data_IF_451616497412
#
_entry.id   IF_451616497412
#
_cell.length_a   1.000
_cell.length_b   1.000
_cell.length_c   1.000
_cell.angle_alpha   90.00
_cell.angle_beta   90.00
_cell.angle_gamma   90.00
#
_symmetry.space_group_name_H-M   'P 1'
#
loop_
_entity.id
_entity.type
_entity.pdbx_description
1 polymer ?
#
# COMPACT_ATOMS: atom_id res chain seq x y z
N UNK A 1 16.29 -13.15 -40.93
CA UNK A 1 14.95 -13.67 -40.30
C UNK A 1 15.14 -14.16 -39.15
N UNK A 2 15.47 -13.67 -37.88
CA UNK A 2 15.69 -14.14 -36.25
C UNK A 2 14.93 -12.92 -35.73
N UNK A 3 14.36 -14.05 -34.73
CA UNK A 3 13.14 -13.54 -34.10
C UNK A 3 14.05 -12.96 -32.76
N UNK A 4 13.42 -11.50 -32.01
CA UNK A 4 14.41 -11.28 -30.58
C UNK A 4 13.92 -12.41 -29.71
N UNK A 5 14.57 -12.70 -28.84
CA UNK A 5 14.41 -13.63 -27.84
C UNK A 5 13.64 -12.40 -26.55
N UNK A 6 12.64 -12.97 -26.06
CA UNK A 6 11.99 -12.44 -24.91
C UNK A 6 12.33 -13.26 -24.07
N UNK A 7 13.07 -12.75 -23.15
CA UNK A 7 13.13 -13.02 -21.53
C UNK A 7 12.30 -12.52 -21.17
N UNK A 8 11.98 -13.96 -20.31
CA UNK A 8 10.56 -14.18 -19.06
C UNK A 8 11.70 -13.69 -18.04
N UNK A 9 11.23 -12.76 -16.96
CA UNK A 9 11.44 -12.31 -15.61
C UNK A 9 10.18 -11.78 -14.80
N UNK A 10 9.24 -12.35 -15.04
CA UNK A 10 7.77 -12.74 -14.33
C UNK A 10 8.21 -12.52 -12.79
N UNK A 11 8.22 -12.21 -11.88
CA UNK A 11 7.78 -12.24 -10.57
C UNK A 11 7.24 -10.82 -9.85
N UNK A 12 5.86 -11.22 -9.83
CA UNK A 12 4.96 -10.43 -9.53
C UNK A 12 5.10 -9.83 -8.14
N UNK A 13 6.13 -8.77 -7.95
CA UNK A 13 6.36 -8.93 -6.56
C UNK A 13 5.73 -7.79 -5.73
N UNK A 14 4.38 -6.85 -6.80
CA UNK A 14 2.95 -6.47 -5.86
C UNK A 14 2.01 -6.52 -5.92
N UNK A 15 2.22 -8.48 -6.01
CA UNK A 15 0.49 -9.06 -5.57
C UNK A 15 0.37 -9.20 -4.54
N UNK A 16 -0.73 -9.10 -3.43
CA UNK A 16 -1.00 -9.48 -2.13
C UNK A 16 -0.75 -11.07 -2.02
N UNK A 17 -0.62 -11.15 -1.26
CA UNK A 17 -0.92 -13.07 -1.01
C UNK A 17 -1.66 -13.55 -1.09
N UNK A 18 -2.27 -14.45 -2.17
CA UNK A 18 -3.11 -14.97 -2.16
C UNK A 18 -3.79 -16.52 -1.20
N UNK A 19 -4.70 -16.45 -0.29
CA UNK A 19 -5.10 -17.65 0.58
C UNK A 19 -3.48 -18.01 1.59
N UNK A 20 -4.00 -17.66 2.71
CA UNK A 20 -3.35 -19.00 3.69
C UNK A 20 -5.00 -19.20 4.69
N UNK A 21 -4.61 -20.41 4.83
CA UNK A 21 -5.63 -20.82 6.09
C UNK A 21 -5.65 -20.76 7.08
N UNK A 22 -6.21 -20.59 7.77
CA UNK A 22 -5.46 -19.59 9.50
C UNK A 22 -5.10 -21.42 10.11
N UNK A 23 -4.14 -21.63 10.74
CA UNK A 23 -3.83 -22.32 11.73
C UNK A 23 -4.41 -22.79 12.70
N UNK A 24 -4.38 -24.66 12.45
CA UNK A 24 -5.71 -24.72 13.64
C UNK A 24 -4.94 -25.09 14.50
N UNK A 25 -5.27 -25.30 15.89
CA UNK A 25 -4.75 -25.73 17.16
C UNK A 25 -3.38 -24.93 17.67
N UNK A 26 -3.26 -24.15 18.81
CA UNK A 26 -2.75 -23.70 20.14
C UNK A 26 -1.88 -24.62 20.93
N UNK A 27 -0.82 -24.41 21.24
CA UNK A 27 -0.47 -25.29 22.08
C UNK A 27 -0.81 -25.27 23.61
N UNK A 28 -1.21 -26.11 24.48
CA UNK A 28 -1.39 -26.02 26.09
C UNK A 28 -0.30 -25.41 26.92
N UNK A 29 -0.51 -24.63 27.77
CA UNK A 29 0.32 -24.17 28.66
C UNK A 29 -0.45 -24.70 30.02
N UNK A 30 0.84 -25.70 30.74
CA UNK A 30 0.13 -26.19 32.15
C UNK A 30 0.82 -24.99 33.45
N UNK A 31 -0.17 -25.31 34.19
CA UNK A 31 -0.51 -24.87 35.51
C UNK A 31 0.84 -25.13 36.36
N UNK A 32 1.05 -23.97 37.25
CA UNK A 32 1.82 -24.56 38.42
C UNK A 32 1.13 -23.78 39.44
N UNK A 33 0.64 -24.23 40.19
CA UNK A 33 0.46 -23.72 42.26
C UNK A 33 1.33 -23.16 42.72
N UNK A 34 1.20 -22.20 43.61
CA UNK A 34 0.27 -21.69 45.14
C UNK A 34 1.05 -21.50 46.04
N UNK A 35 0.88 -20.61 46.87
CA UNK A 35 1.32 -20.50 48.04
C UNK A 35 0.96 -19.27 48.58
N UNK A 36 -0.26 -18.49 49.28
CA UNK A 36 -0.12 -18.67 50.71
C UNK A 36 -0.45 -17.33 51.22
N UNK A 37 -1.07 -16.46 51.89
CA UNK A 37 -1.28 -15.37 52.60
C UNK A 37 -2.41 -15.28 53.06
N UNK A 38 -2.55 -14.94 54.44
CA UNK A 38 -3.91 -15.18 55.47
C UNK A 38 -4.81 -14.23 55.47
N UNK A 39 -6.08 -14.54 55.88
CA UNK A 39 -7.44 -13.69 55.56
C UNK A 39 -7.25 -12.41 56.38
N UNK A 40 -7.73 -11.40 55.74
CA UNK A 40 -8.16 -9.96 56.42
C UNK A 40 -9.64 -9.52 56.69
N UNK A 41 -9.73 -9.89 57.77
CA UNK A 41 -11.38 -10.20 58.15
C UNK A 41 -11.51 -8.38 57.95
N UNK A 42 -12.16 -7.90 56.85
CA UNK A 42 -12.61 -6.64 56.51
C UNK A 42 -14.52 -7.04 56.41
N UNK A 43 -14.93 -6.49 58.06
CA UNK A 43 -16.27 -6.47 57.82
C UNK A 43 -16.53 -4.77 57.10
N UNK A 44 -16.91 -5.79 55.55
CA UNK A 44 -17.69 -4.50 54.65
C UNK A 44 -19.14 -4.80 54.47
N UNK A 45 -19.96 -4.33 54.86
CA UNK A 45 -21.17 -4.47 54.57
C UNK A 45 -21.92 -3.42 53.58
N UNK A 46 -20.94 -3.62 52.68
CA UNK A 46 -21.37 -3.13 51.00
C UNK A 46 -21.60 -3.69 50.20
N UNK A 47 -22.66 -4.07 49.41
CA UNK A 47 -23.31 -5.23 48.78
C UNK A 47 -22.19 -5.38 47.39
N UNK A 48 -21.68 -6.55 47.47
CA UNK A 48 -20.74 -7.14 46.55
C UNK A 48 -21.79 -6.46 45.27
N UNK A 49 -20.84 -5.75 44.27
CA UNK A 49 -20.99 -5.34 42.88
C UNK A 49 -21.63 -6.54 42.15
N UNK A 50 -22.90 -6.81 41.60
CA UNK A 50 -23.30 -8.18 40.75
C UNK A 50 -22.29 -8.61 39.82
N UNK A 51 -22.29 -9.48 39.64
CA UNK A 51 -21.01 -9.92 38.98
C UNK A 51 -21.88 -9.47 37.34
N UNK A 52 -21.28 -9.41 36.50
CA UNK A 52 -20.86 -8.43 35.35
C UNK A 52 -21.66 -9.59 34.02
N UNK A 53 -21.28 -10.95 34.64
CA UNK A 53 -21.43 -12.18 33.66
C UNK A 53 -21.88 -13.29 34.86
N UNK A 54 -22.82 -14.49 33.94
CA UNK A 54 -22.94 -15.49 34.82
C UNK A 54 -21.95 -16.67 34.26
N UNK A 55 -21.57 -17.64 34.57
CA UNK A 55 -20.24 -19.15 34.37
C UNK A 55 -21.30 -19.21 32.59
N UNK A 56 -22.37 -19.85 32.44
CA UNK A 56 -23.21 -20.02 31.72
C UNK A 56 -23.06 -19.43 30.61
N UNK A 57 -23.13 -17.79 30.64
CA UNK A 57 -22.67 -16.68 30.22
C UNK A 57 -21.58 -16.59 29.21
N UNK A 58 -20.91 -16.82 29.40
CA UNK A 58 -19.19 -16.78 30.04
C UNK A 58 -18.86 -18.39 28.62
N UNK A 59 -19.56 -19.42 28.66
CA UNK A 59 -19.16 -20.96 28.30
C UNK A 59 -20.24 -20.46 26.70
N UNK A 60 -20.91 -19.86 26.73
CA UNK A 60 -21.75 -20.04 25.78
C UNK A 60 -21.07 -18.80 24.92
N UNK A 61 -20.22 -18.00 25.17
CA UNK A 61 -19.89 -17.26 24.03
C UNK A 61 -18.08 -17.51 23.56
N UNK A 62 -17.76 -18.55 24.63
CA UNK A 62 -16.40 -19.48 24.33
C UNK A 62 -16.84 -20.23 23.22
N UNK A 63 -18.35 -21.16 23.51
CA UNK A 63 -18.56 -22.13 22.27
C UNK A 63 -18.95 -21.05 20.93
N UNK A 64 -19.51 -20.41 21.07
CA UNK A 64 -19.69 -19.16 19.78
C UNK A 64 -18.15 -18.71 19.17
N UNK A 65 -16.83 -18.42 19.89
CA UNK A 65 -16.02 -18.25 19.59
C UNK A 65 -15.12 -19.26 18.84
N UNK A 66 -15.16 -20.59 19.49
CA UNK A 66 -14.24 -21.94 18.95
C UNK A 66 -15.28 -22.03 17.62
N UNK A 67 -16.45 -21.56 17.23
CA UNK A 67 -17.28 -22.05 16.33
C UNK A 67 -16.91 -20.86 15.20
N UNK A 68 -16.44 -20.15 15.41
CA UNK A 68 -16.38 -18.54 14.66
C UNK A 68 -17.10 -17.50 14.54
N UNK A 69 -18.57 -17.81 15.12
CA UNK A 69 -19.48 -16.97 15.60
C UNK A 69 -19.07 -15.59 16.27
N UNK A 70 -18.43 -14.18 15.61
CA UNK A 70 -18.21 -13.32 16.24
C UNK A 70 -19.64 -12.69 16.95
N UNK A 71 -20.78 -12.61 15.98
CA UNK A 71 -21.96 -12.27 16.71
C UNK A 71 -22.09 -12.01 17.91
N UNK A 72 -21.80 -11.57 18.95
CA UNK A 72 -21.89 -11.29 19.89
C UNK A 72 -22.59 -10.28 20.90
N UNK A 73 -22.39 -8.96 20.25
CA UNK A 73 -23.64 -8.29 20.74
C UNK A 73 -24.76 -7.68 19.94
N UNK A 74 -25.54 -7.38 20.60
CA UNK A 74 -27.14 -6.99 20.13
C UNK A 74 -26.71 -5.82 18.75
N UNK A 75 -27.16 -5.96 17.56
CA UNK A 75 -27.38 -5.36 16.25
C UNK A 75 -27.71 -3.82 16.39
N UNK A 76 -26.55 -2.80 16.09
CA UNK A 76 -27.30 -1.45 16.18
C UNK A 76 -26.68 -0.75 15.13
N UNK A 77 -27.59 0.49 15.16
CA UNK A 77 -27.19 1.61 14.00
C UNK A 77 -25.82 2.02 14.01
N UNK A 78 -24.93 1.98 13.00
CA UNK A 78 -24.02 3.38 12.81
C UNK A 78 -23.65 3.66 11.66
N UNK A 79 -24.14 5.26 11.69
CA UNK A 79 -24.43 5.83 10.72
C UNK A 79 -23.12 7.13 10.52
N UNK A 80 -22.69 7.26 11.50
CA UNK A 80 -21.63 8.96 11.74
C UNK A 80 -20.19 8.01 12.89
N UNK A 81 -19.56 8.81 12.62
CA UNK A 81 -17.88 8.22 13.02
C UNK A 81 -18.62 8.00 14.76
N UNK A 82 -19.39 9.38 15.31
CA UNK A 82 -19.63 8.79 16.58
C UNK A 82 -20.40 8.16 17.53
N UNK A 83 -20.89 7.37 16.41
CA UNK A 83 -21.74 5.22 16.99
C UNK A 83 -20.98 4.76 16.86
N UNK A 84 -19.23 5.12 16.92
CA UNK A 84 -17.90 4.38 17.06
C UNK A 84 -17.70 4.14 18.64
N UNK A 85 -17.99 2.81 19.29
CA UNK A 85 -17.33 2.77 20.72
C UNK A 85 -15.41 3.07 20.69
N UNK A 86 -14.86 2.93 22.04
CA UNK A 86 -13.58 2.92 22.37
C UNK A 86 -12.77 2.23 21.55
N UNK A 87 -13.08 0.78 21.48
CA UNK A 87 -12.62 -0.41 20.68
C UNK A 87 -12.36 -0.45 19.43
N UNK A 88 -13.56 0.46 18.78
CA UNK A 88 -13.58 0.60 17.48
C UNK A 88 -13.01 1.76 16.71
N UNK A 89 -13.24 2.72 17.11
CA UNK A 89 -12.09 3.86 17.08
C UNK A 89 -10.61 3.61 17.11
N UNK A 90 -10.25 2.62 18.21
CA UNK A 90 -8.85 2.11 18.64
C UNK A 90 -8.59 1.60 17.29
N UNK A 91 -9.22 0.83 16.64
CA UNK A 91 -9.10 -0.48 15.55
C UNK A 91 -9.25 0.01 14.50
N UNK A 92 -9.68 1.56 13.97
CA UNK A 92 -9.84 2.32 12.71
C UNK A 92 -8.54 3.11 13.03
N UNK A 93 -7.86 3.20 14.31
CA UNK A 93 -6.58 4.54 14.36
C UNK A 93 -5.33 3.25 14.15
N UNK A 94 -5.22 2.11 14.67
CA UNK A 94 -4.13 0.78 14.26
C UNK A 94 -4.58 0.83 12.33
N UNK A 95 -5.38 0.83 12.01
CA UNK A 95 -5.47 0.06 10.66
C UNK A 95 -4.66 1.81 10.02
N UNK A 96 -5.21 2.65 10.28
CA UNK A 96 -4.93 4.16 9.59
C UNK A 96 -2.90 3.93 9.80
N UNK A 97 -2.91 3.64 11.18
CA UNK A 97 -1.25 3.66 11.21
C UNK A 97 -0.36 2.85 10.31
N UNK A 98 -1.38 1.79 10.35
CA UNK A 98 -0.04 0.75 9.40
C UNK A 98 -0.02 0.77 7.56
N UNK A 99 -1.39 1.53 7.63
CA UNK A 99 -1.59 2.11 6.15
C UNK A 99 -0.58 3.28 6.12
N UNK A 100 -0.46 3.97 6.96
CA UNK A 100 0.85 5.40 6.80
C UNK A 100 2.28 4.68 7.03
N UNK A 101 2.66 3.98 8.07
CA UNK A 101 3.81 3.29 8.02
C UNK A 101 4.11 2.20 6.72
N UNK A 102 3.42 1.36 6.02
CA UNK A 102 3.53 0.79 4.84
C UNK A 102 4.40 1.91 3.83
N UNK A 103 3.64 3.05 3.77
CA UNK A 103 4.30 4.26 2.65
C UNK A 103 5.32 5.53 3.47
N UNK A 104 4.99 5.79 4.52
CA UNK A 104 5.80 6.95 5.16
C UNK A 104 6.78 6.27 6.28
N UNK A 105 7.67 6.84 5.78
CA UNK A 105 9.36 6.17 7.04
C UNK A 105 9.14 7.03 8.33
N UNK A 106 8.05 8.17 8.17
CA UNK A 106 8.02 8.68 9.29
C UNK A 106 6.64 8.78 10.35
N UNK A 107 6.18 7.58 9.78
CA UNK A 107 4.51 7.71 10.41
C UNK A 107 4.42 7.54 11.95
N UNK A 108 4.08 8.39 12.54
CA UNK A 108 3.86 9.07 14.36
C UNK A 108 2.45 8.38 14.47
N UNK A 109 2.87 7.93 16.29
CA UNK A 109 1.17 8.31 16.77
C UNK A 109 0.22 9.72 16.49
N UNK A 110 1.12 11.16 16.76
CA UNK A 110 1.05 12.34 16.59
C UNK A 110 0.11 12.23 14.95
N UNK A 111 1.39 11.71 14.11
CA UNK A 111 0.55 12.12 12.59
C UNK A 111 -0.40 11.57 12.61
N UNK A 112 -0.64 10.16 12.64
CA UNK A 112 -1.68 9.36 12.35
C UNK A 112 -3.50 9.92 13.00
N UNK A 113 -2.77 10.19 14.30
CA UNK A 113 -4.19 11.40 15.26
C UNK A 113 -4.52 12.13 14.18
N UNK A 114 -3.69 13.38 13.45
CA UNK A 114 -3.89 14.39 12.80
C UNK A 114 -4.93 14.15 11.48
N UNK A 115 -4.60 13.24 10.78
CA UNK A 115 -4.94 12.24 10.21
C UNK A 115 -6.50 11.89 10.23
N UNK A 116 -6.91 11.32 11.46
CA UNK A 116 -7.60 10.15 11.91
C UNK A 116 -9.49 10.77 11.62
N UNK A 117 -9.44 12.48 11.91
CA UNK A 117 -10.78 12.43 11.58
C UNK A 117 -11.14 12.84 9.92
N UNK A 118 -10.42 13.45 9.38
CA UNK A 118 -10.10 12.57 7.53
C UNK A 118 -10.36 11.73 7.36
N UNK A 119 -10.06 10.88 7.92
CA UNK A 119 -10.02 9.72 7.43
C UNK A 119 -11.22 8.67 7.93
N UNK A 120 -11.99 8.91 9.28
CA UNK A 120 -13.33 8.40 9.39
C UNK A 120 -14.44 8.98 8.63
N UNK A 121 -14.05 10.16 8.02
CA UNK A 121 -15.07 11.40 7.07
C UNK A 121 -14.85 10.06 6.11
N UNK A 122 -13.85 9.75 5.27
CA UNK A 122 -13.92 9.31 4.29
C UNK A 122 -14.57 7.69 4.47
N UNK A 123 -14.43 7.32 5.65
CA UNK A 123 -14.59 5.79 5.85
C UNK A 123 -16.47 6.10 5.57
N UNK A 124 -16.80 6.64 6.20
CA UNK A 124 -18.09 7.36 6.89
C UNK A 124 -19.09 7.70 5.43
N UNK A 125 -18.30 8.37 4.57
CA UNK A 125 -18.58 9.20 2.63
C UNK A 125 -19.50 8.31 2.28
N UNK A 126 -21.03 8.48 2.12
CA UNK A 126 -21.93 8.03 1.29
C UNK A 126 -22.24 6.80 1.89
N UNK A 127 -22.05 6.22 3.43
CA UNK A 127 -22.24 5.16 4.00
C UNK A 127 -23.38 4.99 4.56
N UNK A 128 -24.47 4.28 4.05
CA UNK A 128 -26.29 3.86 4.50
C UNK A 128 -26.40 3.23 5.38
N UNK A 129 -25.48 2.95 6.04
CA UNK A 129 -25.60 1.60 7.09
C UNK A 129 -26.16 -0.15 6.87
N UNK A 130 -26.29 0.04 5.59
CA UNK A 130 -26.70 -1.17 4.74
C UNK A 130 -26.36 -1.99 3.36
N UNK A 131 -25.00 -1.30 3.23
CA UNK A 131 -24.30 -1.68 1.89
C UNK A 131 -23.66 -2.62 1.72
N UNK A 132 -24.14 -3.70 1.00
CA UNK A 132 -23.06 -4.77 0.94
C UNK A 132 -21.91 -4.75 0.47
N UNK A 133 -21.19 -5.68 0.53
CA UNK A 133 -19.51 -5.84 0.09
C UNK A 133 -18.83 -4.85 -0.94
N UNK A 134 -18.45 -4.14 -0.33
CA UNK A 134 -17.82 -2.80 -0.94
C UNK A 134 -16.59 -3.33 -1.89
N UNK A 135 -16.45 -3.38 -2.96
CA UNK A 135 -15.97 -3.64 -3.76
C UNK A 135 -14.05 -3.49 -3.32
N UNK A 136 -13.07 -4.44 -3.27
CA UNK A 136 -11.72 -4.36 -2.97
C UNK A 136 -10.91 -3.64 -3.89
N UNK A 137 -10.24 -2.58 -3.46
CA UNK A 137 -9.99 -2.05 -4.57
C UNK A 137 -8.21 -2.41 -5.37
N UNK A 138 -8.51 -2.65 -6.49
CA UNK A 138 -7.57 -2.72 -7.30
C UNK A 138 -6.01 -2.51 -7.46
N UNK A 139 -4.84 -2.79 -7.15
CA UNK A 139 -3.46 -2.39 -7.90
C UNK A 139 -3.51 -2.52 -8.91
N UNK A 140 -3.81 -1.58 -10.08
CA UNK A 140 -3.87 -1.33 -11.27
C UNK A 140 -3.57 -0.09 -11.93
N UNK A 141 -2.20 0.27 -11.82
CA UNK A 141 -1.83 1.56 -12.41
C UNK A 141 -0.84 1.24 -13.47
N UNK A 142 -0.67 2.43 -14.40
CA UNK A 142 0.58 2.98 -15.25
C UNK A 142 1.52 4.08 -14.32
N UNK A 143 2.41 3.84 -14.66
CA UNK A 143 3.54 5.12 -13.99
C UNK A 143 4.69 5.83 -15.20
N UNK A 144 4.72 7.04 -15.97
CA UNK A 144 5.62 7.10 -17.11
C UNK A 144 6.35 8.74 -16.57
N UNK A 145 7.45 8.27 -16.12
CA UNK A 145 8.51 9.61 -15.90
C UNK A 145 9.64 9.75 -17.34
N UNK A 146 9.87 10.41 -17.27
CA UNK A 146 11.22 10.80 -18.33
C UNK A 146 12.05 11.75 -17.72
N UNK A 147 13.15 11.71 -18.11
CA UNK A 147 14.38 13.09 -18.05
C UNK A 147 14.83 13.31 -19.94
N UNK A 148 15.49 14.35 -19.83
CA UNK A 148 16.50 14.57 -21.58
C UNK A 148 17.35 13.76 -21.05
N UNK A 149 18.22 13.34 -21.61
CA UNK A 149 19.09 12.28 -21.52
C UNK A 149 20.10 12.52 -22.68
N UNK A 150 19.84 13.62 -23.72
CA UNK A 150 21.02 14.26 -24.38
C UNK A 150 20.41 14.47 -25.61
N UNK A 151 21.46 14.75 -26.72
CA UNK A 151 20.91 15.73 -27.93
C UNK A 151 20.87 15.07 -29.10
N UNK A 152 20.21 15.09 -30.01
CA UNK A 152 20.72 14.46 -31.75
C UNK A 152 21.66 15.35 -31.99
N UNK A 153 23.09 15.41 -32.82
CA UNK A 153 23.69 15.80 -33.82
C UNK A 153 23.06 16.13 -35.23
N UNK A 154 22.59 17.21 -35.45
CA UNK A 154 22.25 17.32 -36.78
C UNK A 154 22.85 17.19 -37.80
N UNK A 155 23.01 15.99 -38.86
CA UNK A 155 24.52 16.97 -40.19
C UNK A 155 24.54 17.76 -40.67
N UNK A 156 25.91 18.24 -40.71
CA UNK A 156 26.71 17.77 -40.42
C UNK A 156 27.74 17.85 -39.52
N UNK A 157 26.92 18.06 -38.15
CA UNK A 157 27.79 18.24 -36.89
C UNK A 157 28.37 17.02 -36.20
N UNK A 158 29.15 16.01 -36.55
CA UNK A 158 29.46 15.48 -35.55
C UNK A 158 30.79 15.49 -34.80
N UNK A 159 30.37 15.85 -33.38
CA UNK A 159 30.64 16.11 -32.06
C UNK A 159 31.51 14.95 -31.42
N UNK A 160 32.81 14.93 -30.39
CA UNK A 160 33.48 14.16 -30.14
C UNK A 160 32.90 13.84 -28.99
N UNK A 161 32.51 14.98 -27.74
CA UNK A 161 31.79 15.17 -26.61
C UNK A 161 30.61 15.45 -26.29
N UNK A 162 29.84 15.47 -25.71
CA UNK A 162 28.74 16.09 -24.82
C UNK A 162 28.75 17.47 -24.87
N UNK A 163 29.78 17.85 -24.17
CA UNK A 163 30.02 19.33 -24.22
C UNK A 163 29.92 20.43 -25.67
N UNK A 164 30.44 19.65 -26.61
CA UNK A 164 31.00 20.08 -28.00
C UNK A 164 29.39 20.24 -28.69
N UNK A 165 28.54 19.48 -28.61
CA UNK A 165 27.35 19.48 -28.66
C UNK A 165 26.49 20.38 -28.42
N UNK A 166 26.56 20.36 -27.00
CA UNK A 166 25.48 20.85 -26.36
C UNK A 166 25.80 22.64 -26.81
N UNK A 167 26.87 23.08 -26.60
CA UNK A 167 27.41 24.46 -27.27
C UNK A 167 27.01 24.50 -28.54
N UNK A 168 26.65 23.91 -29.54
CA UNK A 168 26.51 23.63 -30.51
C UNK A 168 24.98 24.69 -31.40
N UNK A 169 24.69 25.24 -31.68
CA UNK A 169 23.31 25.43 -32.22
C UNK A 169 23.03 24.57 -33.30
N UNK A 170 23.19 23.52 -34.00
CA UNK A 170 23.53 22.81 -34.48
C UNK A 170 22.41 21.45 -33.80
N UNK A 171 22.34 20.77 -32.35
CA UNK A 171 22.07 20.03 -31.87
C UNK A 171 20.74 20.00 -30.75
N UNK A 172 20.37 20.70 -31.04
CA UNK A 172 18.91 21.58 -30.58
C UNK A 172 17.90 20.41 -30.15
N UNK A 173 17.66 19.77 -31.06
CA UNK A 173 16.82 18.55 -30.93
C UNK A 173 16.85 17.14 -29.53
N UNK A 174 16.33 17.71 -28.01
CA UNK A 174 16.70 16.52 -27.48
C UNK A 174 16.13 15.14 -27.33
N UNK A 175 16.93 14.59 -26.54
CA UNK A 175 16.46 13.11 -26.46
C UNK A 175 15.84 12.87 -25.13
N UNK A 176 14.76 12.27 -24.86
CA UNK A 176 14.04 11.90 -23.55
C UNK A 176 14.48 10.21 -23.87
N UNK A 177 14.70 10.03 -22.83
CA UNK A 177 14.82 8.53 -21.43
C UNK A 177 13.19 8.80 -20.58
N UNK A 178 12.69 7.74 -21.87
CA UNK A 178 10.98 7.08 -20.32
C UNK A 178 11.07 5.88 -20.36
N UNK A 179 11.08 5.97 -19.16
CA UNK A 179 10.53 4.56 -18.03
C UNK A 179 9.27 4.91 -17.63
N UNK A 180 8.63 3.74 -18.28
CA UNK A 180 7.00 3.02 -17.88
C UNK A 180 7.16 2.02 -17.02
N UNK A 181 6.18 2.08 -16.17
CA UNK A 181 5.72 1.02 -15.08
C UNK A 181 4.72 0.64 -14.87
N UNK A 182 4.11 -0.36 -15.28
CA UNK A 182 2.52 -1.44 -15.14
C UNK A 182 2.44 -2.61 -13.74
N UNK A 183 1.71 -2.10 -13.12
CA UNK A 183 1.40 -3.16 -11.75
C UNK A 183 1.19 -4.30 -12.37
N UNK A 184 -0.15 -4.06 -13.75
CA UNK A 184 -0.82 -5.81 -14.06
C UNK A 184 -0.39 -6.11 -16.05
N UNK A 185 0.27 -7.03 -15.95
CA UNK A 185 1.45 -7.68 -15.12
C UNK A 185 2.48 -6.72 -14.63
N UNK A 186 3.26 -6.98 -13.86
CA UNK A 186 4.28 -5.98 -13.22
C UNK A 186 5.37 -6.20 -14.27
N UNK A 187 5.38 -4.90 -15.18
CA UNK A 187 6.51 -4.41 -16.15
C UNK A 187 6.83 -3.03 -15.80
N UNK A 188 8.44 -3.30 -15.96
CA UNK A 188 9.40 -1.74 -15.86
C UNK A 188 9.68 -2.14 -17.91
N UNK A 189 10.14 -0.49 -18.62
CA UNK A 189 10.26 -0.82 -19.86
C UNK A 189 11.37 0.75 -19.62
N UNK A 190 11.98 1.02 -20.41
CA UNK A 190 12.65 1.89 -20.96
C UNK A 190 12.61 2.09 -22.66
N UNK A 191 12.52 3.06 -23.07
CA UNK A 191 12.04 3.81 -24.20
C UNK A 191 12.74 5.18 -24.54
N UNK A 192 13.41 5.56 -25.70
CA UNK A 192 14.24 6.69 -25.70
C UNK A 192 13.01 7.39 -27.18
N UNK A 193 12.82 8.86 -26.83
CA UNK A 193 12.12 9.55 -27.90
C UNK A 193 12.87 10.89 -28.27
N UNK A 194 12.83 11.85 -29.35
CA UNK A 194 12.88 12.82 -29.39
C UNK A 194 11.59 13.89 -29.21
N UNK A 195 10.84 13.01 -29.44
CA UNK A 195 9.53 14.24 -29.02
C UNK A 195 9.12 14.20 -27.48
N UNK A 196 8.75 14.77 -26.94
CA UNK A 196 8.86 14.87 -25.14
C UNK A 196 7.35 14.53 -25.10
N UNK A 197 7.08 13.22 -23.96
CA UNK A 197 6.20 12.34 -23.73
C UNK A 197 5.21 13.56 -23.12
N UNK A 198 3.74 12.97 -23.53
CA UNK A 198 2.65 13.92 -22.70
C UNK A 198 2.33 13.04 -21.24
N UNK A 199 2.04 14.12 -20.04
CA UNK A 199 2.50 13.44 -18.90
C UNK A 199 1.45 12.69 -18.52
N UNK A 200 0.04 12.70 -19.20
CA UNK A 200 -1.48 12.28 -18.54
C UNK A 200 -1.59 11.23 -20.05
N UNK A 201 -0.71 10.52 -20.50
CA UNK A 201 -0.98 9.87 -21.68
C UNK A 201 -1.32 8.14 -20.84
N UNK A 202 -2.32 7.94 -21.26
CA UNK A 202 -1.60 5.98 -20.75
C UNK A 202 -1.73 5.49 -22.19
N UNK A 203 -1.07 6.20 -23.06
CA UNK A 203 -0.70 5.00 -24.29
C UNK A 203 0.57 5.10 -23.88
N UNK A 204 1.42 4.06 -25.03
CA UNK A 204 3.24 4.13 -25.58
C UNK A 204 3.32 4.93 -26.31
N UNK A 205 4.40 5.36 -25.59
CA UNK A 205 5.41 6.44 -26.44
C UNK A 205 5.45 6.08 -27.59
N UNK A 206 4.96 7.29 -28.38
CA UNK A 206 5.38 7.30 -29.66
C UNK A 206 6.46 7.67 -30.57
N UNK A 207 6.45 7.15 -31.02
CA UNK A 207 8.64 7.28 -32.32
C UNK A 207 9.42 7.41 -31.72
N UNK A 208 9.62 5.96 -30.99
CA UNK A 208 10.93 5.13 -30.15
C UNK A 208 11.22 4.66 -30.78
N UNK A 209 13.14 5.16 -30.44
CA UNK A 209 13.83 4.53 -31.24
C UNK A 209 15.18 3.26 -30.52
N UNK A 210 15.55 2.72 -30.77
CA UNK A 210 16.70 2.11 -30.31
C UNK A 210 17.94 2.91 -30.36
N UNK A 211 18.52 3.16 -29.16
CA UNK A 211 20.03 3.79 -28.96
C UNK A 211 21.02 3.56 -30.02
N UNK A 212 20.93 2.15 -29.75
CA UNK A 212 22.18 1.61 -31.07
C UNK A 212 22.44 1.75 -32.18
N UNK A 213 20.80 2.07 -32.48
CA UNK A 213 20.82 2.29 -34.11
C UNK A 213 21.31 3.90 -34.04
N UNK A 214 21.53 4.50 -33.19
CA UNK A 214 21.44 5.71 -33.44
C UNK A 214 22.97 6.62 -32.96
N UNK A 215 24.20 6.76 -34.11
CA UNK A 215 25.30 6.99 -33.77
C UNK A 215 25.15 9.01 -33.71
N UNK A 216 24.67 9.92 -34.55
CA UNK A 216 23.53 11.12 -33.96
C UNK A 216 23.35 11.12 -32.68
N UNK A 217 22.84 10.28 -32.04
CA UNK A 217 23.17 10.55 -30.22
C UNK A 217 24.32 11.53 -29.74
N UNK A 218 23.98 12.42 -28.78
CA UNK A 218 25.05 12.42 -27.80
C UNK A 218 24.42 12.77 -26.82
N UNK A 219 24.64 11.40 -25.40
CA UNK A 219 24.22 11.23 -24.26
C UNK A 219 25.06 12.20 -23.38
N UNK A 220 24.44 12.75 -22.24
CA UNK A 220 24.04 13.80 -21.66
C UNK A 220 25.34 13.26 -20.56
N UNK A 221 26.71 13.50 -19.94
CA UNK A 221 27.69 13.17 -19.09
C UNK A 221 26.88 13.55 -17.48
N UNK A 222 26.22 11.95 -17.03
CA UNK A 222 25.82 12.30 -15.79
C UNK A 222 25.18 10.77 -15.25
N UNK A 223 24.43 10.87 -14.39
CA UNK A 223 23.50 9.24 -14.15
C UNK A 223 22.45 9.42 -13.75
N UNK A 224 21.84 10.20 -15.05
CA UNK A 224 20.50 10.72 -15.63
C UNK A 224 19.37 9.05 -14.95
N UNK A 225 20.16 7.98 -15.34
CA UNK A 225 19.17 6.59 -14.85
C UNK A 225 18.96 7.00 -13.21
N UNK A 226 19.64 7.31 -12.47
CA UNK A 226 19.60 7.41 -11.06
C UNK A 226 18.20 8.56 -10.86
N UNK A 227 18.59 9.67 -11.17
CA UNK A 227 17.20 10.67 -11.40
C UNK A 227 16.04 10.13 -11.88
N UNK A 228 16.13 9.30 -13.18
CA UNK A 228 14.89 8.46 -13.43
C UNK A 228 14.48 7.66 -12.72
N UNK A 229 15.10 7.33 -11.91
CA UNK A 229 14.34 6.06 -10.78
C UNK A 229 14.11 6.30 -9.59
N UNK A 230 14.90 7.67 -9.31
CA UNK A 230 13.98 8.29 -7.89
C UNK A 230 12.96 8.96 -8.82
N UNK A 231 12.75 9.59 -9.76
CA UNK A 231 11.26 9.96 -10.07
C UNK A 231 10.16 8.65 -10.44
N UNK A 232 10.71 7.59 -10.60
CA UNK A 232 9.36 6.53 -10.84
C UNK A 232 9.47 6.03 -9.51
N UNK A 233 10.56 5.77 -8.56
CA UNK A 233 10.54 5.68 -7.47
C UNK A 233 8.91 6.40 -6.66
N UNK A 234 9.24 7.89 -6.59
CA UNK A 234 8.39 8.77 -6.09
C UNK A 234 7.01 8.90 -6.36
N UNK A 235 6.98 8.82 -7.59
CA UNK A 235 5.76 8.40 -8.58
C UNK A 235 5.09 7.26 -7.60
N UNK A 236 5.63 6.24 -8.05
CA UNK A 236 5.09 4.58 -7.68
C UNK A 236 4.39 4.84 -5.99
N UNK A 237 5.40 5.30 -5.14
CA UNK A 237 5.06 5.58 -3.96
C UNK A 237 3.88 6.10 -3.39
N UNK A 238 3.62 6.83 -4.47
CA UNK A 238 2.48 8.01 -4.51
C UNK A 238 1.41 7.42 -4.72
N UNK A 239 1.15 6.49 -5.85
CA UNK A 239 0.43 5.55 -6.32
C UNK A 239 -0.46 4.52 -5.26
N UNK A 240 0.74 3.86 -5.04
CA UNK A 240 0.53 3.01 -3.71
C UNK A 240 0.06 3.38 -2.25
N UNK A 241 0.77 4.90 -2.02
CA UNK A 241 -0.20 5.09 -0.77
C UNK A 241 -1.34 5.36 -1.12
N UNK A 242 -2.12 6.28 -2.56
CA UNK A 242 -3.37 6.49 -2.57
C UNK A 242 -4.44 4.99 -2.51
N UNK A 243 -3.62 3.92 -3.46
CA UNK A 243 -4.23 2.16 -3.11
C UNK A 243 -4.46 2.16 -1.39
N UNK A 244 -3.04 2.42 -0.50
CA UNK A 244 -3.59 1.68 0.45
C UNK A 244 -4.48 2.31 1.40
N UNK A 245 -4.49 3.47 1.33
CA UNK A 245 -5.72 4.73 1.61
C UNK A 245 -7.38 4.30 1.05
N UNK A 246 -6.90 4.07 0.43
CA UNK A 246 -8.48 3.14 -0.32
C UNK A 246 -9.00 1.58 0.14
N UNK A 247 -7.77 1.18 0.52
CA UNK A 247 -7.86 -0.43 1.01
C UNK A 247 -7.81 -0.59 2.49
N UNK A 248 -7.32 0.51 2.65
CA UNK A 248 -8.36 1.07 4.38
C UNK A 248 -9.14 1.54 4.48
N UNK A 249 -10.00 1.98 3.93
CA UNK A 249 -11.12 2.23 4.05
C UNK A 249 -12.10 1.38 3.78
N UNK A 250 -11.66 0.18 3.02
CA UNK A 250 -12.52 -0.67 2.73
C UNK A 250 -12.21 -1.84 3.99
N UNK A 251 -11.32 -1.82 4.04
CA UNK A 251 -11.14 -2.47 5.68
C UNK A 251 -12.23 -2.01 6.92
N UNK A 252 -11.83 -0.95 6.88
CA UNK A 252 -12.91 -0.30 8.10
C UNK A 252 -14.37 -0.38 7.56
N UNK A 253 -14.69 -0.33 6.38
CA UNK A 253 -16.27 -0.48 6.32
C UNK A 253 -16.51 -1.49 6.27
N UNK A 254 -16.01 -2.80 5.75
CA UNK A 254 -16.41 -4.03 6.35
C UNK A 254 -15.93 -4.37 7.95
N UNK A 255 -15.44 -3.88 8.57
CA UNK A 255 -15.79 -3.83 10.07
C UNK A 255 -16.88 -3.48 10.47
N UNK A 256 -17.14 -2.03 9.95
CA UNK A 256 -18.16 -1.36 10.20
C UNK A 256 -19.77 -1.93 9.87
N UNK A 257 -19.60 -2.48 8.99
CA UNK A 257 -20.98 -3.62 8.79
C UNK A 257 -21.08 -4.14 9.51
N UNK A 258 -19.85 -5.01 9.66
CA UNK A 258 -19.77 -6.54 11.31
C UNK A 258 -20.33 -5.83 12.27
N UNK A 259 -20.15 -4.40 12.80
CA UNK A 259 -20.04 -4.38 14.21
C UNK A 259 -21.82 -3.86 14.20
N UNK A 260 -22.30 -2.90 13.24
CA UNK A 260 -23.70 -3.06 12.77
C UNK A 260 -24.60 -4.05 13.16
N UNK A 261 -23.64 -5.29 12.38
CA UNK A 261 -24.53 -6.26 12.79
C UNK A 261 -24.55 -7.38 14.52
N UNK A 262 -23.55 -6.46 15.43
CA UNK A 262 -23.35 -7.08 16.07
C UNK A 262 -21.72 -8.30 16.38
N UNK A 263 -21.11 -7.79 15.61
CA UNK A 263 -19.83 -8.91 15.26
C UNK A 263 -18.78 -7.82 16.69
N UNK A 264 -18.00 -8.84 17.56
CA UNK A 264 -16.67 -8.02 18.11
C UNK A 264 -15.49 -8.60 17.21
N UNK A 265 -15.93 -8.99 15.72
CA UNK A 265 -14.47 -9.02 15.39
C UNK A 265 -13.84 -7.82 14.73
N UNK A 266 -12.67 -7.94 14.89
CA UNK A 266 -11.41 -6.41 15.43
C UNK A 266 -10.99 -6.61 13.57
N UNK A 267 -11.25 -7.58 12.70
CA UNK A 267 -10.07 -7.73 11.58
C UNK A 267 -8.71 -9.07 11.67
N UNK A 268 -8.03 -9.51 10.71
CA UNK A 268 -6.87 -9.76 11.17
C UNK A 268 -5.56 -8.74 11.75
N UNK A 269 -4.97 -9.18 12.13
CA UNK A 269 -3.76 -8.30 12.71
C UNK A 269 -3.30 -7.41 11.70
N UNK A 270 -2.73 -6.45 12.75
CA UNK A 270 -2.59 -5.66 11.69
C UNK A 270 -1.13 -5.38 10.78
N UNK A 271 -0.11 -6.69 10.95
CA UNK A 271 0.92 -7.03 9.75
C UNK A 271 0.15 -7.61 8.78
N UNK A 272 -0.96 -8.57 9.01
CA UNK A 272 -1.37 -9.23 7.74
C UNK A 272 -2.14 -8.39 6.94
N UNK A 273 -2.39 -7.07 7.48
CA UNK A 273 -2.89 -6.03 6.06
C UNK A 273 -2.10 -6.70 5.19
N UNK A 274 -2.79 -6.68 3.89
CA UNK A 274 -2.08 -6.63 2.08
C UNK A 274 -1.85 -4.76 1.95
N UNK A 275 -1.49 -4.24 2.75
CA UNK A 275 -0.69 -3.01 2.38
C UNK A 275 0.64 -3.00 1.35
N UNK A 276 0.83 -2.39 0.42
CA UNK A 276 2.06 -2.57 -0.17
C UNK A 276 2.92 -1.52 0.16
N UNK A 277 4.29 -2.12 1.21
CA UNK A 277 5.00 -1.27 1.57
C UNK A 277 6.30 -0.49 0.35
N UNK A 278 6.81 0.02 1.04
CA UNK A 278 7.94 1.20 0.29
C UNK A 278 9.17 0.20 -0.14
N UNK A 279 9.55 -0.66 0.88
CA UNK A 279 10.72 -1.80 0.37
C UNK A 279 10.01 -2.49 -1.30
N UNK A 280 8.85 -2.72 -1.33
CA UNK A 280 8.05 -3.27 -2.51
C UNK A 280 8.30 -2.66 -3.91
N UNK A 281 8.11 -1.28 -3.35
CA UNK A 281 8.30 -0.17 -4.63
C UNK A 281 10.17 -0.23 -4.66
N UNK A 282 10.57 -0.26 -3.99
CA UNK A 282 12.29 0.18 -3.95
C UNK A 282 12.71 -1.08 -4.92
N UNK A 283 12.18 -2.30 -4.43
CA UNK A 283 12.57 -3.48 -5.27
C UNK A 283 12.22 -3.55 -6.64
N UNK A 284 11.43 -2.92 -6.83
CA UNK A 284 10.02 -2.84 -8.01
C UNK A 284 11.32 -2.14 -9.29
N UNK A 285 11.70 -1.20 -8.64
CA UNK A 285 13.30 -0.41 -9.43
C UNK A 285 14.49 -0.27 -9.24
N UNK A 286 14.89 -1.68 -8.25
CA UNK A 286 16.19 -1.73 -7.93
C UNK A 286 16.92 -2.17 -9.27
N UNK A 287 16.65 -2.89 -10.39
CA UNK A 287 17.24 -3.04 -11.61
C UNK A 287 17.35 -2.05 -13.04
N UNK A 288 16.96 -0.69 -12.23
CA UNK A 288 17.43 0.51 -13.22
C UNK A 288 18.50 1.15 -13.07
N UNK A 289 19.86 0.48 -12.08
CA UNK A 289 20.94 0.55 -12.23
C UNK A 289 21.06 1.03 -10.36
N UNK A 290 22.73 0.52 -9.98
CA UNK A 290 22.52 1.10 -8.58
C UNK A 290 23.54 2.10 -8.77
N UNK A 291 23.60 2.95 -7.90
CA UNK A 291 25.14 4.23 -7.67
C UNK A 291 25.93 3.02 -6.78
#
# INVERSE_FOLDING_TARGET
MYAPASAPSSRSILSPPVRFTPPRTAPVIMKQEQENREPILVDSHSPSPQPQSTAESRDSIFEALELGNHILRKPRSIKTPDDLDDLELTRCFYILRACSAATKPNATLATTRDTMEGFLKAVFKDWTGDTGESTKPSLDFIIREYINVGNVCSQPANHRTSSQCTESFSCRTPVFGIATYRSQPAQLSISFSIKEPLPTSNQDAQDTFCPMERADVRWEEGDWMTDLRCSMKRACLNKVHKYNKHLAIWYVRGLVAGWAKGSIWMGKDVEVFSFVDRGAVTVAFAMMGDA
#
